data_IF_693236325727
#
_entry.id   IF_693236325727
#
_cell.length_a   1.000
_cell.length_b   1.000
_cell.length_c   1.000
_cell.angle_alpha   90.00
_cell.angle_beta   90.00
_cell.angle_gamma   90.00
#
_symmetry.space_group_name_H-M   'P 1'
#
loop_
_entity.id
_entity.type
_entity.pdbx_description
1 polymer ?
#
# COMPACT_ATOMS: atom_id res chain seq x y z
N UNK A 1 -11.75 -25.81 -11.23
CA UNK A 1 -10.52 -24.76 -12.04
C UNK A 1 -11.07 -24.32 -12.65
N UNK A 2 -11.14 -22.74 -12.98
CA UNK A 2 -11.84 -22.11 -13.92
C UNK A 2 -10.80 -21.01 -14.36
N UNK A 3 -9.88 -21.38 -15.23
CA UNK A 3 -8.96 -20.38 -15.69
C UNK A 3 -9.58 -18.95 -16.07
N UNK A 4 -9.51 -17.83 -15.56
CA UNK A 4 -10.07 -16.66 -16.71
C UNK A 4 -8.74 -16.09 -17.31
N UNK A 5 -8.95 -16.50 -19.00
CA UNK A 5 -7.85 -15.68 -19.61
C UNK A 5 -8.10 -14.08 -20.01
N UNK A 6 -7.29 -13.59 -18.63
CA UNK A 6 -7.29 -11.91 -19.19
C UNK A 6 -7.13 -11.83 -19.95
N UNK A 7 -7.10 -11.53 -21.67
CA UNK A 7 -6.77 -10.73 -22.82
C UNK A 7 -5.86 -9.37 -22.45
N UNK A 8 -4.89 -9.29 -22.34
CA UNK A 8 -4.37 -7.89 -22.45
C UNK A 8 -4.39 -7.66 -24.27
N UNK A 9 -5.30 -6.45 -24.44
CA UNK A 9 -4.91 -5.77 -25.64
C UNK A 9 -3.89 -5.14 -25.59
N UNK A 10 -3.13 -5.43 -25.89
CA UNK A 10 -1.46 -4.62 -26.38
C UNK A 10 -1.84 -3.79 -27.31
N UNK A 11 -2.51 -2.52 -27.21
CA UNK A 11 -2.68 -1.31 -28.32
C UNK A 11 -1.11 -1.27 -28.08
N UNK A 12 -0.01 -1.37 -29.43
CA UNK A 12 0.84 -0.65 -28.96
C UNK A 12 0.67 1.33 -29.88
N UNK A 13 0.69 1.78 -28.71
CA UNK A 13 1.05 2.95 -28.69
C UNK A 13 3.01 3.41 -28.69
N UNK A 14 3.55 3.86 -29.52
CA UNK A 14 5.10 4.22 -29.26
C UNK A 14 5.02 5.11 -27.84
N UNK A 15 5.11 4.56 -26.91
CA UNK A 15 5.55 5.76 -25.52
C UNK A 15 6.65 6.16 -25.86
N UNK A 16 6.33 7.44 -25.98
CA UNK A 16 7.82 8.52 -26.00
C UNK A 16 8.56 8.33 -24.21
N UNK A 17 8.44 7.10 -23.76
CA UNK A 17 8.82 6.85 -22.00
C UNK A 17 10.12 7.48 -22.16
N UNK A 18 11.00 7.49 -23.03
CA UNK A 18 12.37 7.73 -22.72
C UNK A 18 12.26 9.25 -22.68
N UNK A 19 11.60 10.48 -23.04
CA UNK A 19 11.77 11.59 -22.71
C UNK A 19 11.07 12.14 -21.45
N UNK A 20 9.99 11.03 -20.79
CA UNK A 20 9.51 11.76 -20.07
C UNK A 20 10.25 11.45 -18.55
N UNK A 21 11.16 9.75 -18.10
CA UNK A 21 12.49 9.61 -17.52
C UNK A 21 13.64 10.53 -17.33
N UNK A 22 13.76 11.05 -18.75
CA UNK A 22 14.97 12.17 -18.80
C UNK A 22 14.94 13.76 -19.04
N UNK A 23 13.61 14.19 -18.48
CA UNK A 23 13.15 15.42 -18.54
C UNK A 23 12.24 15.72 -16.73
N UNK A 24 13.63 15.99 -16.08
CA UNK A 24 13.09 16.54 -14.82
C UNK A 24 12.44 17.28 -14.09
N UNK A 25 11.54 17.53 -13.32
CA UNK A 25 10.60 18.35 -12.82
C UNK A 25 9.42 17.87 -13.87
N UNK A 26 9.27 17.15 -14.69
CA UNK A 26 8.04 16.80 -15.79
C UNK A 26 7.08 15.90 -15.10
N UNK A 27 6.58 15.87 -13.78
CA UNK A 27 5.65 15.59 -13.09
C UNK A 27 4.73 16.28 -12.62
N UNK A 28 3.47 15.61 -12.20
CA UNK A 28 2.76 16.72 -11.79
C UNK A 28 3.04 17.34 -10.38
N UNK A 29 2.47 18.64 -10.47
CA UNK A 29 3.37 19.19 -8.94
C UNK A 29 1.74 19.03 -8.06
N UNK A 30 2.05 18.76 -6.87
CA UNK A 30 0.74 18.50 -5.81
C UNK A 30 2.14 18.96 -4.51
N UNK A 31 0.72 19.34 -3.74
CA UNK A 31 0.87 19.42 -2.39
C UNK A 31 0.74 17.93 -1.59
N UNK A 32 -0.47 17.40 -1.72
CA UNK A 32 -0.65 16.76 -1.17
C UNK A 32 -1.56 15.19 -2.07
N UNK A 33 -1.34 14.23 -2.07
CA UNK A 33 -2.20 12.79 -2.40
C UNK A 33 -2.91 12.15 -1.34
N UNK A 34 -3.82 12.37 -1.51
CA UNK A 34 -4.53 11.09 -0.55
C UNK A 34 -5.09 9.63 -1.54
N UNK A 35 -4.97 8.70 -1.25
CA UNK A 35 -5.27 7.00 -1.77
C UNK A 35 -6.47 6.59 -1.09
N UNK A 36 -7.51 6.70 -0.83
CA UNK A 36 -8.56 5.58 -0.28
C UNK A 36 -8.03 4.34 -1.08
N UNK A 37 -7.86 3.16 -0.74
CA UNK A 37 -7.75 1.64 -1.11
C UNK A 37 -8.38 0.39 -0.51
N UNK A 38 -7.95 -0.80 -1.26
CA UNK A 38 -8.27 -2.02 -0.77
C UNK A 38 -6.96 -2.62 -0.20
N UNK A 39 -6.55 -3.04 0.89
CA UNK A 39 -5.86 -4.02 1.76
C UNK A 39 -6.18 -5.25 1.48
N UNK A 40 -4.91 -6.28 0.91
CA UNK A 40 -4.75 -7.31 1.42
C UNK A 40 -3.37 -7.52 2.42
N UNK A 41 -3.60 -8.19 3.81
CA UNK A 41 -2.57 -8.62 4.73
C UNK A 41 -1.83 -9.91 4.51
N UNK A 42 -0.85 -9.91 4.31
CA UNK A 42 -0.14 -10.89 4.23
C UNK A 42 0.11 -12.31 5.55
N UNK A 43 -0.37 -13.52 5.32
CA UNK A 43 -0.51 -14.28 6.20
C UNK A 43 0.83 -14.87 7.15
N UNK A 44 1.68 -14.14 6.55
CA UNK A 44 2.67 -14.86 7.47
C UNK A 44 3.16 -13.70 9.09
N UNK A 45 2.35 -12.45 8.47
CA UNK A 45 2.69 -11.55 9.80
C UNK A 45 1.57 -12.47 10.60
N UNK A 46 -0.01 -12.71 10.63
CA UNK A 46 -0.98 -12.19 11.31
C UNK A 46 -1.92 -13.82 11.22
N UNK A 47 -1.11 -14.80 10.90
CA UNK A 47 -1.38 -16.63 11.19
C UNK A 47 -2.56 -16.95 9.64
N UNK A 48 -3.20 -15.85 9.23
CA UNK A 48 -3.95 -15.77 7.52
C UNK A 48 -3.56 -14.38 6.73
N UNK A 49 -4.61 -14.64 5.33
CA UNK A 49 -4.30 -13.71 4.72
C UNK A 49 -5.45 -12.90 5.46
N UNK A 50 -5.10 -11.51 5.35
CA UNK A 50 -6.18 -10.64 6.01
C UNK A 50 -7.02 -9.74 4.82
N UNK A 51 -7.75 -8.92 4.80
CA UNK A 51 -9.08 -7.93 3.98
C UNK A 51 -9.13 -6.74 4.22
N UNK A 52 -9.03 -5.43 4.12
CA UNK A 52 -9.21 -4.52 4.91
C UNK A 52 -9.76 -3.54 3.79
N UNK A 53 -9.81 -2.07 4.00
CA UNK A 53 -9.55 -0.72 3.63
C UNK A 53 -8.85 0.07 4.66
N UNK A 54 -8.23 1.32 3.64
CA UNK A 54 -7.72 2.08 4.30
C UNK A 54 -7.37 3.65 3.39
N UNK A 55 -6.57 4.23 4.53
CA UNK A 55 -6.28 5.75 3.29
C UNK A 55 -4.84 6.17 3.53
N UNK A 56 -4.25 6.46 2.55
CA UNK A 56 -3.01 7.06 2.89
C UNK A 56 -2.84 8.66 2.00
N UNK A 57 -2.12 9.40 2.77
CA UNK A 57 -1.59 10.85 2.82
C UNK A 57 -0.06 10.64 1.92
N UNK A 58 0.36 11.19 0.89
CA UNK A 58 1.55 11.70 0.37
C UNK A 58 1.82 12.70 0.43
N UNK A 59 2.79 13.55 1.18
CA UNK A 59 3.36 14.80 1.26
C UNK A 59 4.78 14.82 0.31
N UNK A 60 5.10 15.39 -0.72
CA UNK A 60 6.29 15.48 -1.24
C UNK A 60 6.88 16.21 -0.57
N UNK A 61 8.71 15.61 -0.74
CA UNK A 61 8.85 16.62 0.53
C UNK A 61 10.59 16.96 -0.70
N UNK A 62 10.95 16.00 -1.36
CA UNK A 62 12.00 16.59 -2.32
C UNK A 62 11.28 16.52 -3.68
N UNK A 63 11.14 17.36 -4.37
CA UNK A 63 10.20 17.59 -5.77
C UNK A 63 10.82 17.12 -6.77
N UNK A 64 12.52 16.76 -7.19
CA UNK A 64 12.87 17.08 -8.06
C UNK A 64 13.75 15.37 -7.63
N UNK A 65 14.04 14.86 -6.49
CA UNK A 65 14.05 13.52 -5.79
C UNK A 65 15.85 13.79 -6.07
N UNK A 66 16.19 12.45 -5.66
CA UNK A 66 18.10 12.47 -5.24
C UNK A 66 18.89 12.50 -6.53
N UNK A 67 18.23 11.80 -7.61
CA UNK A 67 18.82 12.33 -9.19
C UNK A 67 18.63 12.96 -9.91
N UNK A 68 19.34 14.23 -10.16
CA UNK A 68 18.89 15.39 -10.53
C UNK A 68 18.75 14.99 -12.22
N UNK A 69 19.02 13.88 -13.06
CA UNK A 69 19.27 13.84 -14.45
C UNK A 69 17.74 13.12 -14.89
N UNK A 70 17.15 12.43 -13.75
CA UNK A 70 15.66 11.83 -14.12
C UNK A 70 14.49 12.55 -13.72
N UNK A 71 13.56 12.28 -13.98
CA UNK A 71 12.58 12.61 -13.35
C UNK A 71 11.97 11.52 -12.43
N UNK A 72 12.43 12.17 -11.04
CA UNK A 72 11.97 11.80 -9.68
C UNK A 72 11.52 12.77 -8.91
N UNK A 73 10.99 11.98 -7.88
CA UNK A 73 10.40 12.74 -6.32
C UNK A 73 10.25 11.96 -5.23
N UNK A 74 10.11 12.61 -3.85
CA UNK A 74 10.65 11.73 -2.79
C UNK A 74 9.26 12.31 -2.02
N UNK A 75 8.65 11.44 -1.29
CA UNK A 75 7.42 11.77 -0.61
C UNK A 75 7.46 10.99 0.66
N UNK A 76 6.49 11.83 1.84
CA UNK A 76 6.89 11.25 3.40
C UNK A 76 5.25 10.17 2.86
N UNK A 77 5.30 9.30 3.50
CA UNK A 77 3.24 8.53 3.38
C UNK A 77 3.11 8.17 4.19
N UNK A 78 1.92 8.61 5.05
CA UNK A 78 1.60 8.03 6.13
C UNK A 78 0.17 7.38 6.00
N UNK A 79 -0.80 6.82 7.00
CA UNK A 79 -2.28 6.67 6.54
C UNK A 79 -2.50 5.43 7.88
N UNK A 80 -3.66 5.04 7.50
CA UNK A 80 -4.45 4.12 8.00
C UNK A 80 -5.16 2.99 7.59
N UNK A 81 -5.03 1.53 7.78
CA UNK A 81 -5.54 0.65 7.46
C UNK A 81 -6.37 -0.08 8.64
N UNK A 82 -7.62 -0.46 8.15
CA UNK A 82 -8.08 -1.76 9.07
C UNK A 82 -8.65 -2.69 8.22
N UNK A 83 -7.57 -3.71 8.95
CA UNK A 83 -7.32 -5.21 7.77
C UNK A 83 -8.16 -6.26 9.09
N UNK A 84 -9.19 -6.97 8.65
CA UNK A 84 -9.70 -8.53 9.35
C UNK A 84 -8.99 -9.44 8.58
N UNK A 85 -8.67 -10.03 9.81
CA UNK A 85 -8.12 -11.69 9.75
C UNK A 85 -9.09 -12.57 9.97
N UNK A 86 -9.41 -13.76 9.50
CA UNK A 86 -10.33 -14.75 9.50
C UNK A 86 -9.64 -16.05 10.79
N UNK A 87 -7.93 -15.72 11.26
CA UNK A 87 -7.77 -16.67 12.29
C UNK A 87 -7.04 -15.87 13.41
N UNK A 88 -6.86 -16.56 14.39
CA UNK A 88 -5.69 -16.06 15.90
C UNK A 88 -4.66 -16.35 15.46
N UNK A 89 -3.46 -16.10 16.02
CA UNK A 89 -1.87 -17.20 16.25
C UNK A 89 -1.97 -17.78 17.44
N UNK A 90 -3.05 -17.34 18.27
CA UNK A 90 -3.26 -18.72 19.02
C UNK A 90 -4.23 -19.83 19.06
N UNK A 91 -5.20 -19.57 18.38
CA UNK A 91 -6.34 -20.58 18.14
C UNK A 91 -6.92 -20.81 16.72
N UNK A 92 -7.04 -22.26 16.63
CA UNK A 92 -7.02 -22.66 15.21
C UNK A 92 -8.45 -22.78 14.64
N UNK A 93 -9.45 -22.10 14.84
CA UNK A 93 -11.02 -22.04 14.38
C UNK A 93 -11.66 -21.43 15.30
N UNK A 94 -11.99 -20.48 14.58
CA UNK A 94 -13.28 -19.78 15.41
C UNK A 94 -12.99 -18.55 15.79
N UNK A 95 -11.93 -17.90 15.92
CA UNK A 95 -11.88 -16.92 15.94
C UNK A 95 -11.07 -15.13 15.30
N UNK A 96 -11.81 -14.38 15.24
CA UNK A 96 -11.68 -13.20 14.06
C UNK A 96 -10.96 -11.87 14.69
N UNK A 97 -9.69 -11.41 14.47
CA UNK A 97 -8.54 -10.42 14.29
C UNK A 97 -9.35 -8.89 13.96
N UNK A 98 -8.96 -8.01 14.09
CA UNK A 98 -9.15 -6.72 13.52
C UNK A 98 -7.95 -6.28 13.86
N UNK A 99 -7.33 -5.56 13.33
CA UNK A 99 -6.02 -4.70 12.82
C UNK A 99 -5.82 -3.25 12.35
N UNK A 100 -5.75 -1.78 13.41
CA UNK A 100 -5.31 -1.06 13.18
C UNK A 100 -3.67 -0.79 12.24
N UNK A 101 -3.32 -0.38 11.46
CA UNK A 101 -2.16 -0.11 10.63
C UNK A 101 -1.85 1.13 10.60
N UNK A 102 -0.73 1.71 10.94
CA UNK A 102 -0.75 2.74 10.48
C UNK A 102 0.92 2.91 9.90
N UNK A 103 1.15 2.53 8.52
CA UNK A 103 1.97 2.72 7.84
C UNK A 103 2.49 3.98 8.21
N UNK A 104 4.03 4.37 7.93
CA UNK A 104 5.08 5.61 8.07
C UNK A 104 6.15 5.59 6.83
N UNK A 105 5.94 5.74 5.61
CA UNK A 105 7.02 5.23 5.08
C UNK A 105 7.86 6.53 4.20
N UNK A 106 8.73 6.47 3.63
CA UNK A 106 9.57 7.21 2.67
C UNK A 106 9.07 7.05 1.30
N UNK A 107 8.82 7.65 0.50
CA UNK A 107 8.64 7.00 -1.30
C UNK A 107 9.25 7.43 -2.00
N UNK A 108 9.67 6.88 -2.82
CA UNK A 108 11.53 7.50 -3.86
C UNK A 108 10.47 7.05 -5.58
N UNK A 109 9.81 8.23 -6.14
CA UNK A 109 8.93 7.95 -7.75
C UNK A 109 9.79 7.93 -8.46
N UNK A 110 9.61 7.20 -9.45
CA UNK A 110 10.21 7.56 -10.38
C UNK A 110 9.39 7.37 -11.80
N UNK A 111 9.25 8.98 -12.85
CA UNK A 111 7.92 9.02 -13.51
C UNK A 111 8.51 8.84 -15.24
N UNK A 112 8.26 7.29 -15.40
CA UNK A 112 8.68 6.44 -16.62
C UNK A 112 8.22 6.77 -17.55
N UNK A 113 7.28 7.52 -17.70
CA UNK A 113 5.96 7.81 -18.71
C UNK A 113 5.51 9.17 -18.46
N UNK A 114 4.33 9.73 -18.91
CA UNK A 114 3.12 10.76 -18.53
C UNK A 114 2.01 10.31 -17.70
N UNK A 115 1.72 8.59 -18.49
CA UNK A 115 0.65 7.95 -17.82
C UNK A 115 0.95 7.04 -16.63
N UNK A 116 2.52 6.66 -16.50
CA UNK A 116 2.75 5.54 -16.07
C UNK A 116 4.31 6.08 -15.12
N UNK A 117 4.02 5.64 -13.38
CA UNK A 117 5.28 6.28 -12.51
C UNK A 117 5.24 4.88 -11.79
N UNK A 118 6.59 4.62 -11.18
CA UNK A 118 6.50 3.05 -10.25
C UNK A 118 7.41 4.24 -9.75
N UNK A 119 7.20 3.20 -8.16
CA UNK A 119 8.04 3.58 -7.07
C UNK A 119 8.79 2.71 -6.13
N UNK A 120 9.69 2.81 -5.12
CA UNK A 120 10.20 2.11 -3.91
C UNK A 120 9.50 2.81 -2.22
N UNK A 121 9.34 1.84 -1.93
CA UNK A 121 9.05 2.86 -0.58
C UNK A 121 9.34 1.78 0.50
N UNK A 122 10.09 2.51 1.73
CA UNK A 122 10.68 1.70 3.08
C UNK A 122 10.38 3.08 4.59
N UNK A 123 9.82 2.15 5.32
CA UNK A 123 9.59 2.53 6.44
C UNK A 123 9.01 1.46 7.57
N UNK A 124 8.02 1.82 8.36
CA UNK A 124 7.58 0.87 9.20
C UNK A 124 6.10 1.31 9.30
N UNK A 125 5.20 -0.06 9.99
CA UNK A 125 3.91 0.02 10.04
C UNK A 125 3.85 -0.03 11.72
N UNK A 126 3.20 0.69 12.10
CA UNK A 126 2.55 0.43 13.99
C UNK A 126 0.97 -0.04 13.75
N UNK A 127 0.97 -1.16 14.29
CA UNK A 127 -0.34 -1.72 14.48
C UNK A 127 -0.99 -1.96 15.63
N UNK A 128 -2.44 -1.81 15.81
CA UNK A 128 -2.88 -2.51 17.10
C UNK A 128 -3.86 -3.85 16.65
N UNK A 129 -3.81 -4.16 17.22
CA UNK A 129 -4.59 -5.70 17.48
C UNK A 129 -5.77 -5.51 18.41
N UNK A 130 -7.17 -5.84 17.41
CA UNK A 130 -8.33 -6.10 18.57
C UNK A 130 -9.42 -6.82 18.44
N UNK A 131 -9.05 -8.23 19.31
CA UNK A 131 -9.35 -9.67 18.90
C UNK A 131 -11.37 -9.70 19.16
N UNK A 132 -12.25 -9.93 18.76
CA UNK A 132 -13.36 -9.42 18.66
C UNK A 132 -13.96 -10.64 19.75
N UNK A 133 -13.32 -11.51 20.34
CA UNK A 133 -14.08 -12.60 20.99
C UNK A 133 -13.19 -13.10 22.20
N UNK A 134 -13.62 -13.34 23.71
CA UNK A 134 -13.47 -13.57 24.42
C UNK A 134 -13.77 -15.34 24.14
N UNK A 135 -12.49 -15.77 23.86
CA UNK A 135 -12.18 -17.42 23.71
C UNK A 135 -12.31 -18.01 25.45
N UNK A 136 -13.36 -18.39 25.80
CA UNK A 136 -13.03 -19.24 27.09
C UNK A 136 -13.08 -20.72 26.76
N UNK A 137 -11.77 -20.84 27.09
CA UNK A 137 -11.96 -22.56 27.32
C UNK A 137 -12.51 -22.95 28.56
N UNK A 138 -13.57 -23.33 28.98
CA UNK A 138 -13.71 -24.34 30.09
C UNK A 138 -14.13 -22.83 30.67
N UNK A 139 -13.44 -22.32 31.99
CA UNK A 139 -14.06 -21.63 33.18
C UNK A 139 -12.42 -20.50 33.40
N UNK A 140 -11.68 -20.52 31.87
CA UNK A 140 -10.76 -19.43 31.84
C UNK A 140 -11.01 -19.00 30.60
N UNK A 141 -11.68 -17.71 30.86
CA UNK A 141 -11.48 -16.74 29.47
C UNK A 141 -10.19 -16.22 29.73
N UNK A 142 -9.26 -16.01 28.61
CA UNK A 142 -8.45 -15.24 27.71
C UNK A 142 -8.87 -13.96 27.25
N UNK A 143 -9.16 -12.54 28.55
CA UNK A 143 -9.20 -11.43 27.30
C UNK A 143 -8.34 -11.01 26.35
N UNK A 144 -8.95 -10.34 25.22
CA UNK A 144 -8.26 -9.99 24.76
C UNK A 144 -7.11 -9.31 24.92
N UNK A 145 -5.76 -10.29 24.26
CA UNK A 145 -4.78 -8.81 24.43
C UNK A 145 -4.63 -7.84 23.58
N UNK A 146 -4.91 -6.28 23.98
CA UNK A 146 -4.55 -5.46 22.64
C UNK A 146 -3.00 -5.57 22.42
N UNK A 147 -2.77 -5.89 21.33
CA UNK A 147 -1.26 -6.30 20.98
C UNK A 147 -1.29 -5.19 20.29
N UNK A 148 -0.34 -4.37 20.68
CA UNK A 148 0.82 -3.08 19.96
C UNK A 148 2.09 -3.81 19.65
N UNK A 149 2.53 -3.26 18.40
CA UNK A 149 3.85 -3.77 17.59
C UNK A 149 4.12 -2.54 17.17
N UNK A 150 5.16 -3.15 15.90
CA UNK A 150 5.96 -2.44 15.04
C UNK A 150 6.85 -3.19 14.18
N UNK A 151 6.24 -3.64 12.71
CA UNK A 151 6.65 -4.20 11.77
C UNK A 151 7.61 -3.05 10.65
N UNK A 152 8.27 -3.57 10.23
CA UNK A 152 9.34 -3.25 9.12
C UNK A 152 8.31 -2.55 7.97
N UNK A 153 8.09 -1.63 6.90
CA UNK A 153 7.44 -1.75 5.75
C UNK A 153 8.30 -1.66 4.53
N UNK A 154 8.06 -2.65 3.51
CA UNK A 154 8.88 -2.50 2.07
C UNK A 154 7.65 -2.35 1.18
N UNK A 155 7.50 -1.79 0.30
CA UNK A 155 6.85 -2.05 -1.14
C UNK A 155 7.51 -1.77 -2.21
N UNK A 156 7.07 -2.04 -3.34
CA UNK A 156 7.06 -1.38 -4.74
C UNK A 156 5.96 -1.22 -5.49
N UNK A 157 5.51 -0.12 -5.98
CA UNK A 157 4.25 -0.19 -6.72
C UNK A 157 4.35 0.46 -8.18
N UNK A 158 3.05 0.83 -8.66
CA UNK A 158 3.18 1.31 -10.00
C UNK A 158 1.86 1.83 -10.09
N UNK A 159 1.87 3.13 -10.77
CA UNK A 159 0.55 4.19 -10.79
C UNK A 159 0.10 4.52 -12.11
N UNK A 160 -0.70 4.55 -12.67
CA UNK A 160 -1.31 4.72 -14.05
C UNK A 160 -2.10 6.09 -13.94
N UNK A 161 -1.53 7.06 -14.42
CA UNK A 161 -2.58 8.24 -14.67
C UNK A 161 -3.41 8.48 -15.38
N UNK A 162 -4.48 8.51 -15.22
CA UNK A 162 -5.83 8.84 -15.63
C UNK A 162 -5.60 10.20 -16.45
N UNK A 163 -5.54 11.34 -15.29
CA UNK A 163 -5.34 13.11 -15.43
C UNK A 163 -4.06 13.12 -14.59
N UNK A 164 -3.99 14.47 -14.70
CA UNK A 164 -3.13 15.02 -13.87
C UNK A 164 -3.46 15.19 -12.51
N UNK A 165 -4.52 14.59 -11.95
CA UNK A 165 -4.91 14.63 -11.09
C UNK A 165 -5.20 13.42 -10.21
N UNK A 166 -5.50 12.88 -11.19
CA UNK A 166 -6.27 11.22 -10.84
C UNK A 166 -5.22 9.78 -11.42
N UNK A 167 -4.65 8.70 -10.07
CA UNK A 167 -3.97 7.35 -10.74
C UNK A 167 -4.75 6.56 -9.85
N UNK A 168 -4.64 5.25 -10.97
CA UNK A 168 -5.15 3.89 -10.41
C UNK A 168 -3.25 3.71 -9.57
N UNK A 169 -3.42 3.31 -8.34
CA UNK A 169 -2.26 2.60 -7.41
C UNK A 169 -2.13 1.57 -7.63
N UNK A 170 -1.51 0.46 -7.53
CA UNK A 170 -0.75 -1.04 -7.30
C UNK A 170 0.46 -0.70 -6.35
N UNK A 171 0.34 -1.59 -5.29
CA UNK A 171 1.33 -1.54 -4.43
C UNK A 171 1.56 -2.94 -3.94
N UNK A 172 3.04 -3.68 -4.01
CA UNK A 172 3.03 -4.64 -3.43
C UNK A 172 4.00 -4.85 -2.59
N UNK A 173 3.82 -5.53 -1.20
CA UNK A 173 5.30 -5.42 0.14
C UNK A 173 4.95 -5.89 0.79
N UNK A 174 5.22 -5.54 1.95
CA UNK A 174 5.52 -6.05 3.57
C UNK A 174 5.23 -5.16 4.20
N UNK A 175 4.25 -5.22 4.97
CA UNK A 175 3.21 -6.67 5.23
C UNK A 175 1.65 -6.78 4.56
N UNK A 176 1.49 -5.67 3.30
CA UNK A 176 0.18 -5.52 2.63
C UNK A 176 0.41 -5.33 1.23
N UNK A 177 -0.27 -5.78 0.42
CA UNK A 177 -0.60 -5.56 -1.11
C UNK A 177 -1.91 -4.92 -0.95
N UNK A 178 -1.81 -3.41 -1.70
CA UNK A 178 -2.97 -2.38 -1.78
C UNK A 178 -3.36 -2.31 -3.15
N UNK A 179 -4.69 -1.86 -3.29
CA UNK A 179 -4.89 -1.56 -4.58
C UNK A 179 -5.85 -0.02 -4.24
N UNK A 180 -5.36 0.94 -5.04
CA UNK A 180 -6.35 2.25 -4.86
C UNK A 180 -6.64 3.37 -5.83
N UNK A 181 -6.60 4.12 -5.42
CA UNK A 181 -6.99 5.53 -6.72
C UNK A 181 -6.37 6.52 -5.66
N UNK A 182 -5.12 7.56 -6.18
CA UNK A 182 -4.59 8.24 -5.96
C UNK A 182 -5.48 9.82 -6.29
N UNK A 183 -5.33 10.56 -5.43
CA UNK A 183 -5.57 11.93 -5.94
C UNK A 183 -5.10 13.02 -5.40
N UNK A 184 -4.68 14.04 -6.14
CA UNK A 184 -3.88 15.31 -5.65
C UNK A 184 -4.29 16.74 -6.56
#
# INVERSE_FOLDING_TARGET
VVAAAVCLVCIPRTAHADETIRSPGAHPDYSVEIEPHFVIGDDSVFASAGYGVGARFGIPIVRNGFVPSINNSVAINFGIDLVHYDQCYYLTTGCGANYLLFPVALQWNFFVARQFSVYAEGGIFLYKGFVSDTVCAGNVCAGSPSDFGVLPAFAVGGRWHFSDHVALNLRVGYPTVTLGVSFW
#
